data_IF_406118251306
#
_entry.id   IF_406118251306
#
_cell.length_a   1.000
_cell.length_b   1.000
_cell.length_c   1.000
_cell.angle_alpha   90.00
_cell.angle_beta   90.00
_cell.angle_gamma   90.00
#
_symmetry.space_group_name_H-M   'P 1'
#
loop_
_entity.id
_entity.type
_entity.pdbx_description
1 polymer ?
#
# COMPACT_ATOMS: atom_id res chain seq x y z
N UNK A 1 -7.46 9.19 15.15
CA UNK A 1 -7.57 10.16 14.48
C UNK A 1 -8.90 10.03 13.62
N UNK A 2 -8.98 10.82 13.11
CA UNK A 2 -10.35 11.21 12.08
C UNK A 2 -10.37 11.42 10.54
N UNK A 3 -11.24 10.92 9.48
CA UNK A 3 -10.68 11.20 8.61
C UNK A 3 -12.05 11.63 8.14
N UNK A 4 -12.09 12.64 6.64
CA UNK A 4 -13.01 12.83 5.76
C UNK A 4 -13.08 12.84 4.69
N UNK A 5 -13.91 12.90 3.34
CA UNK A 5 -14.00 12.82 2.17
C UNK A 5 -13.65 14.45 1.68
N UNK A 6 -12.59 14.45 0.61
CA UNK A 6 -11.82 15.46 0.18
C UNK A 6 -13.61 16.05 -0.45
N UNK A 7 -14.25 15.17 -1.31
CA UNK A 7 -15.29 15.76 -1.63
C UNK A 7 -16.60 16.45 -0.58
N UNK A 8 -16.44 16.27 0.82
CA UNK A 8 -17.40 16.69 1.58
C UNK A 8 -17.41 18.20 1.51
N UNK A 9 -18.23 18.30 1.37
CA UNK A 9 -18.82 20.31 1.47
C UNK A 9 -18.57 20.92 2.74
N UNK A 10 -17.71 21.57 2.69
CA UNK A 10 -17.35 22.47 3.98
C UNK A 10 -19.05 23.03 4.42
N UNK A 11 -20.31 22.62 3.98
CA UNK A 11 -21.44 22.83 4.88
C UNK A 11 -22.14 21.69 5.24
N UNK A 12 -21.50 20.39 4.87
CA UNK A 12 -21.87 18.99 5.09
C UNK A 12 -21.53 18.48 6.54
N UNK A 13 -21.82 19.19 7.54
CA UNK A 13 -21.92 18.60 8.73
C UNK A 13 -22.53 17.17 8.94
N UNK A 14 -23.22 16.61 7.68
CA UNK A 14 -23.69 15.13 7.80
C UNK A 14 -22.93 14.17 7.68
N UNK A 15 -21.60 14.58 7.36
CA UNK A 15 -20.51 13.14 7.13
C UNK A 15 -19.54 13.35 8.51
N UNK A 16 -20.18 12.36 9.28
CA UNK A 16 -19.60 11.90 10.63
C UNK A 16 -18.37 11.28 10.05
N UNK A 17 -17.07 12.45 10.68
CA UNK A 17 -15.80 11.43 10.72
C UNK A 17 -15.55 10.03 11.20
N UNK A 18 -14.72 9.10 9.44
CA UNK A 18 -14.59 7.97 10.15
C UNK A 18 -13.46 7.81 10.54
N UNK A 19 -13.10 6.46 11.08
CA UNK A 19 -11.98 6.09 11.68
C UNK A 19 -11.02 5.18 10.60
N UNK A 20 -9.63 4.82 11.16
CA UNK A 20 -8.96 4.26 9.93
C UNK A 20 -9.76 3.09 9.57
N UNK A 21 -10.06 2.07 10.43
CA UNK A 21 -10.40 0.71 9.86
C UNK A 21 -12.02 0.64 9.55
N UNK A 22 -12.36 2.17 9.19
CA UNK A 22 -14.07 2.45 8.24
C UNK A 22 -13.27 2.43 6.94
N UNK A 23 -12.59 3.16 6.88
CA UNK A 23 -12.06 3.78 5.87
C UNK A 23 -10.89 2.86 5.14
N UNK A 24 -10.40 1.94 5.83
CA UNK A 24 -9.25 0.60 5.23
C UNK A 24 -10.23 -0.03 4.10
N UNK A 25 -11.48 -0.50 4.96
CA UNK A 25 -12.08 -1.48 4.11
C UNK A 25 -13.01 -0.85 2.65
N UNK A 26 -13.33 0.74 2.70
CA UNK A 26 -14.00 0.99 1.72
C UNK A 26 -13.30 2.18 0.76
N UNK A 27 -12.49 2.56 0.80
CA UNK A 27 -11.81 2.81 0.06
C UNK A 27 -11.53 4.40 -0.82
N UNK A 28 -12.81 4.39 -1.32
CA UNK A 28 -13.21 5.61 -1.62
C UNK A 28 -14.46 6.30 -0.55
N UNK A 29 -14.71 7.14 -0.39
CA UNK A 29 -15.70 7.48 0.41
C UNK A 29 -17.00 7.53 -0.60
N UNK A 30 -18.71 7.85 -0.06
CA UNK A 30 -19.56 7.39 -0.69
C UNK A 30 -19.73 8.85 -2.10
N UNK A 31 -19.03 10.07 -1.36
CA UNK A 31 -19.35 10.87 -2.66
C UNK A 31 -18.51 10.72 -3.63
N UNK A 32 -17.47 9.55 -3.56
CA UNK A 32 -16.60 9.66 -5.09
C UNK A 32 -14.95 10.23 -4.45
N UNK A 33 -14.93 11.01 -3.13
CA UNK A 33 -13.64 11.50 -2.57
C UNK A 33 -12.88 10.42 -2.03
N UNK A 34 -11.08 10.85 -1.52
CA UNK A 34 -10.77 10.45 -1.07
C UNK A 34 -10.67 10.78 0.01
N UNK A 35 -10.20 9.60 1.55
CA UNK A 35 -9.98 10.09 2.51
C UNK A 35 -8.81 10.53 2.92
N UNK A 36 -9.18 11.73 3.55
CA UNK A 36 -7.98 12.33 4.19
C UNK A 36 -8.02 12.39 6.21
N UNK A 37 -6.85 12.29 6.50
CA UNK A 37 -6.76 13.00 7.51
C UNK A 37 -7.05 14.25 8.08
N UNK A 38 -7.86 14.57 9.58
CA UNK A 38 -8.19 15.81 9.34
C UNK A 38 -6.93 16.57 10.28
N UNK A 39 -5.92 15.86 10.36
CA UNK A 39 -4.81 16.73 10.60
C UNK A 39 -3.50 16.00 10.45
N UNK A 40 -2.21 16.12 9.76
CA UNK A 40 -1.28 15.23 9.81
C UNK A 40 -0.44 15.41 11.07
N UNK A 41 -0.13 14.07 11.91
CA UNK A 41 0.23 14.40 13.07
C UNK A 41 1.89 15.05 12.34
N UNK A 42 2.42 16.02 13.61
CA UNK A 42 3.98 16.34 13.28
C UNK A 42 4.85 15.14 14.09
N UNK A 43 6.31 14.77 13.60
CA UNK A 43 6.99 14.32 14.23
C UNK A 43 8.07 15.49 14.85
N UNK A 44 8.71 14.95 16.01
CA UNK A 44 9.44 15.84 16.87
C UNK A 44 11.19 15.49 16.37
N UNK A 45 11.99 16.34 16.78
CA UNK A 45 13.28 15.87 16.73
C UNK A 45 14.05 14.81 17.51
N UNK A 46 13.34 14.79 18.83
CA UNK A 46 13.65 13.74 19.59
C UNK A 46 12.92 11.66 19.00
N UNK A 47 11.59 12.32 18.63
CA UNK A 47 11.20 11.29 17.69
C UNK A 47 11.96 10.86 16.48
N UNK A 48 12.38 11.43 15.97
CA UNK A 48 13.54 11.28 14.55
C UNK A 48 14.67 10.29 15.48
N UNK A 49 15.21 10.87 16.35
CA UNK A 49 16.31 10.28 16.96
C UNK A 49 16.50 9.04 17.34
N UNK A 50 15.08 8.70 18.22
CA UNK A 50 14.71 7.50 18.56
C UNK A 50 14.54 6.64 17.52
N UNK A 51 14.03 6.54 16.63
CA UNK A 51 13.48 5.99 15.62
C UNK A 51 14.66 5.70 14.23
N UNK A 52 15.92 6.11 14.67
CA UNK A 52 17.04 5.99 13.98
C UNK A 52 17.68 4.89 13.53
N UNK A 53 17.34 3.84 15.66
CA UNK A 53 17.70 2.73 15.50
C UNK A 53 16.45 2.12 15.25
N UNK A 54 15.36 2.27 15.20
CA UNK A 54 14.31 1.23 14.82
C UNK A 54 14.71 0.31 13.91
N UNK A 55 14.08 -1.50 13.56
CA UNK A 55 14.15 -1.73 12.20
C UNK A 55 12.90 -1.21 11.84
N UNK A 56 12.45 -1.45 10.17
CA UNK A 56 11.43 -1.13 9.54
C UNK A 56 10.46 -1.63 10.05
N UNK A 57 10.12 -2.88 10.60
CA UNK A 57 8.74 -3.32 11.36
C UNK A 57 8.32 -2.34 12.44
N UNK A 58 9.38 -1.40 13.40
CA UNK A 58 9.35 -0.86 14.30
C UNK A 58 9.10 0.79 13.98
N UNK A 59 9.99 0.93 13.34
CA UNK A 59 9.84 2.52 12.50
C UNK A 59 8.10 2.28 11.69
N UNK A 60 7.72 1.43 10.72
CA UNK A 60 6.18 1.35 10.49
C UNK A 60 4.98 1.24 11.29
N UNK A 61 5.61 0.44 12.79
CA UNK A 61 4.46 0.74 13.85
C UNK A 61 4.48 2.24 14.46
N UNK A 62 5.48 2.68 14.31
CA UNK A 62 6.01 4.21 15.35
C UNK A 62 4.92 5.14 14.16
N UNK A 63 5.05 4.95 12.93
CA UNK A 63 4.73 5.69 12.16
C UNK A 63 3.03 5.84 12.35
N UNK A 64 2.28 4.19 12.00
CA UNK A 64 0.95 4.14 11.63
C UNK A 64 0.22 4.06 12.59
N UNK A 65 0.71 4.26 14.01
CA UNK A 65 0.34 4.36 15.36
C UNK A 65 -0.27 5.39 15.40
N UNK A 66 0.22 6.97 14.71
CA UNK A 66 -0.46 8.15 14.79
C UNK A 66 -1.77 8.19 14.20
N UNK A 67 -1.79 7.37 12.63
CA UNK A 67 -2.96 6.98 11.79
C UNK A 67 -3.80 5.93 11.83
N UNK A 68 -3.51 5.14 12.17
CA UNK A 68 -4.41 4.02 12.99
C UNK A 68 -4.90 3.76 14.64
N UNK A 69 -5.21 5.40 15.09
CA UNK A 69 -5.80 5.02 16.41
C UNK A 69 -6.84 4.74 17.21
N UNK A 70 -7.27 3.66 16.46
CA UNK A 70 -8.81 2.86 16.76
C UNK A 70 -8.29 1.74 16.39
N UNK A 71 -6.97 0.98 16.26
CA UNK A 71 -6.66 -0.16 16.58
C UNK A 71 -5.68 0.01 17.59
N UNK A 72 -5.67 -1.15 18.57
CA UNK A 72 -4.85 -1.41 19.63
C UNK A 72 -3.36 -1.65 19.23
N UNK A 73 -2.55 -0.95 20.16
CA UNK A 73 -0.94 -0.50 19.56
C UNK A 73 -0.17 -2.02 19.54
N UNK A 74 -0.89 -2.84 20.59
CA UNK A 74 -0.56 -4.35 20.61
C UNK A 74 -0.44 -5.08 19.00
N UNK A 75 -1.89 -5.20 18.78
CA UNK A 75 -2.38 -5.52 17.52
C UNK A 75 -1.58 -4.99 16.41
N UNK A 76 -1.67 -3.66 16.22
CA UNK A 76 -0.52 -2.65 15.24
C UNK A 76 0.44 -3.03 15.17
N UNK A 77 1.65 -3.56 16.17
CA UNK A 77 2.95 -3.97 16.30
C UNK A 77 2.94 -5.28 16.09
N UNK A 78 2.09 -6.10 16.28
CA UNK A 78 2.14 -7.85 15.68
C UNK A 78 1.32 -7.35 14.04
N UNK A 79 0.79 -6.64 13.35
CA UNK A 79 0.46 -6.54 12.14
C UNK A 79 1.50 -6.10 11.55
N UNK A 80 2.70 -4.93 11.86
CA UNK A 80 3.89 -4.88 11.05
C UNK A 80 4.78 -5.31 11.28
N UNK A 81 4.82 -6.29 12.70
CA UNK A 81 5.85 -7.33 13.07
C UNK A 81 5.71 -8.84 11.51
N UNK A 82 4.53 -8.72 11.50
CA UNK A 82 4.35 -9.89 10.91
C UNK A 82 4.26 -9.50 8.98
N UNK A 83 4.61 -8.45 8.73
CA UNK A 83 4.42 -7.76 7.56
C UNK A 83 5.63 -7.93 6.80
N UNK A 84 6.71 -6.85 7.75
CA UNK A 84 8.19 -6.67 7.16
C UNK A 84 9.24 -6.84 7.85
N UNK A 85 9.02 -8.51 7.80
CA UNK A 85 10.33 -9.89 7.99
C UNK A 85 11.43 -9.60 6.26
N UNK A 86 12.67 -10.79 6.58
CA UNK A 86 13.19 -10.62 6.02
C UNK A 86 12.60 -11.90 4.91
N UNK A 87 11.82 -12.55 5.16
CA UNK A 87 11.21 -13.40 4.73
C UNK A 87 10.68 -13.41 2.89
N UNK A 88 9.59 -12.34 3.52
CA UNK A 88 8.72 -11.28 3.03
C UNK A 88 9.59 -10.70 1.94
N UNK A 89 10.63 -10.07 2.46
CA UNK A 89 11.14 -9.21 1.63
C UNK A 89 12.77 -9.64 0.84
N UNK A 90 13.01 -10.80 0.53
CA UNK A 90 14.28 -11.46 0.58
C UNK A 90 14.62 -11.65 -1.05
N UNK A 91 14.19 -10.20 -1.76
CA UNK A 91 14.66 -10.43 -2.89
C UNK A 91 15.57 -9.38 -3.10
N UNK A 92 17.01 -9.16 -2.27
CA UNK A 92 17.78 -8.51 -1.85
C UNK A 92 19.07 -8.80 -3.36
N UNK A 93 19.28 -7.60 -3.07
CA UNK A 93 21.03 -8.00 -4.19
C UNK A 93 22.42 -8.45 -3.35
N UNK A 94 23.25 -8.90 -4.08
CA UNK A 94 24.39 -8.96 -3.72
C UNK A 94 24.91 -8.27 -2.25
N UNK A 95 25.26 -8.20 -1.32
CA UNK A 95 26.10 -7.31 -0.78
C UNK A 95 24.86 -6.67 0.45
N UNK A 96 23.46 -6.55 0.02
CA UNK A 96 22.37 -6.43 0.81
C UNK A 96 21.73 -7.09 1.96
N UNK A 97 21.11 -7.16 3.02
CA UNK A 97 20.43 -7.73 4.22
C UNK A 97 18.92 -7.34 3.90
N UNK A 98 18.58 -8.60 3.78
CA UNK A 98 16.67 -8.46 3.96
C UNK A 98 16.22 -8.05 4.65
N UNK A 99 17.06 -7.98 6.41
CA UNK A 99 16.61 -7.04 7.56
C UNK A 99 15.98 -5.78 7.21
N UNK A 100 17.17 -5.22 6.15
CA UNK A 100 16.93 -4.08 6.02
C UNK A 100 15.41 -3.45 5.69
N UNK A 101 14.62 -4.69 4.84
CA UNK A 101 13.62 -4.55 4.09
C UNK A 101 13.99 -3.06 2.78
N UNK A 102 14.60 -1.87 2.91
CA UNK A 102 14.38 -0.99 1.75
C UNK A 102 16.04 -0.52 1.97
N UNK A 103 16.89 -1.57 1.82
CA UNK A 103 18.55 -0.97 2.20
C UNK A 103 18.65 0.04 1.16
N UNK A 104 19.91 0.97 1.32
CA UNK A 104 20.37 1.73 0.88
C UNK A 104 21.43 1.69 0.13
N UNK A 105 21.80 1.92 -1.30
CA UNK A 105 23.14 1.51 -1.80
C UNK A 105 23.55 3.10 -2.38
N UNK A 106 24.86 3.72 -1.64
CA UNK A 106 25.46 4.75 -1.69
C UNK A 106 26.16 4.48 -3.01
N UNK A 107 25.66 5.13 -4.21
CA UNK A 107 26.21 5.30 -5.69
C UNK A 107 27.29 5.96 -6.42
N UNK A 108 27.48 7.50 -5.63
CA UNK A 108 28.04 8.11 -5.43
C UNK A 108 28.26 9.54 -5.00
N UNK A 109 29.47 10.02 -4.52
CA UNK A 109 29.14 11.10 -3.71
C UNK A 109 30.17 12.29 -4.36
N UNK A 110 29.78 13.34 -4.90
CA UNK A 110 30.67 14.07 -5.41
C UNK A 110 29.94 15.50 -4.75
N UNK A 111 31.45 16.38 -4.86
CA UNK A 111 31.61 17.76 -4.07
C UNK A 111 29.96 18.03 -3.16
N UNK A 112 30.75 17.00 -2.11
CA UNK A 112 29.78 17.37 -0.81
C UNK A 112 28.54 16.60 -0.71
N UNK A 113 28.29 15.98 -1.60
CA UNK A 113 26.70 15.53 -2.28
C UNK A 113 26.60 13.65 -2.23
N UNK A 114 26.09 13.16 -1.79
CA UNK A 114 25.93 11.70 -1.84
C UNK A 114 24.59 11.43 -2.59
N UNK A 115 24.76 10.67 -3.68
CA UNK A 115 23.67 9.67 -4.79
C UNK A 115 23.37 8.74 -3.85
N UNK A 116 21.87 8.36 -3.46
CA UNK A 116 21.73 7.38 -2.48
C UNK A 116 20.60 6.55 -3.54
N UNK A 117 20.62 5.20 -3.62
CA UNK A 117 19.50 4.50 -4.49
C UNK A 117 18.88 3.56 -2.62
N UNK A 118 17.83 3.89 -2.38
CA UNK A 118 16.90 3.34 -1.64
C UNK A 118 16.20 2.30 -2.86
N UNK A 119 16.09 0.78 -2.20
CA UNK A 119 15.65 -0.34 -2.89
C UNK A 119 14.18 -0.63 -2.66
N UNK A 120 13.03 -0.61 -3.35
CA UNK A 120 11.90 -0.87 -2.69
C UNK A 120 11.13 -1.79 -3.52
N UNK A 121 12.30 -2.67 -4.29
CA UNK A 121 11.76 -3.63 -5.27
C UNK A 121 12.26 -5.18 -4.74
N UNK A 122 12.11 -5.45 -3.41
CA UNK A 122 12.76 -6.52 -2.45
C UNK A 122 11.37 -7.84 -2.43
N UNK A 123 10.30 -7.13 -2.23
CA UNK A 123 9.23 -7.87 -1.78
C UNK A 123 8.55 -9.07 -2.99
N UNK A 124 7.78 -9.53 -2.66
CA UNK A 124 7.48 -11.14 -3.70
C UNK A 124 7.31 -10.54 -5.32
N UNK A 125 6.68 -9.52 -5.41
CA UNK A 125 6.30 -9.38 -7.13
C UNK A 125 7.70 -8.61 -7.51
N UNK A 126 8.41 -8.14 -6.97
CA UNK A 126 10.08 -7.28 -7.10
C UNK A 126 8.87 -5.73 -7.30
N UNK A 127 7.57 -5.48 -7.26
CA UNK A 127 7.11 -4.40 -7.88
C UNK A 127 7.50 -3.73 -6.05
N UNK A 128 7.33 -1.78 -6.27
CA UNK A 128 7.30 -0.99 -4.59
C UNK A 128 6.09 -1.42 -4.24
N UNK A 129 5.09 -2.04 -4.93
CA UNK A 129 3.84 -1.67 -4.40
C UNK A 129 4.04 -2.54 -3.42
N UNK A 130 4.43 -3.91 -3.33
CA UNK A 130 4.64 -4.71 -2.13
C UNK A 130 4.77 -4.34 -0.88
N UNK A 131 5.47 -2.89 -1.04
CA UNK A 131 5.28 -2.48 0.46
C UNK A 131 4.36 -1.95 0.99
N UNK A 132 3.63 -1.66 0.54
CA UNK A 132 2.09 -1.26 0.87
C UNK A 132 1.17 -2.28 0.61
N UNK A 133 1.17 -3.08 -0.25
CA UNK A 133 -0.08 -4.10 -0.35
C UNK A 133 0.37 -5.32 0.51
N UNK A 134 1.51 -5.99 1.29
CA UNK A 134 1.57 -6.84 1.91
C UNK A 134 1.02 -6.39 3.75
N UNK A 135 1.25 -5.05 3.86
CA UNK A 135 0.33 -4.63 5.05
C UNK A 135 -0.91 -4.35 5.06
N UNK A 136 -1.35 -3.72 3.90
CA UNK A 136 -3.00 -3.84 3.68
C UNK A 136 -3.46 -4.99 3.86
N UNK A 137 -3.20 -6.22 3.08
CA UNK A 137 -3.17 -7.68 3.34
C UNK A 137 -3.54 -7.95 4.66
N UNK A 138 -2.82 -7.99 5.16
CA UNK A 138 -2.63 -8.16 6.97
C UNK A 138 -3.66 -7.14 7.37
N UNK A 139 -3.66 -5.78 7.36
CA UNK A 139 -4.59 -5.03 8.22
C UNK A 139 -5.91 -5.20 7.86
N UNK A 140 -6.66 -5.94 6.32
CA UNK A 140 -7.54 -6.47 5.70
C UNK A 140 -8.41 -7.65 6.26
N UNK A 141 -7.26 -8.89 6.44
CA UNK A 141 -7.56 -9.81 7.30
C UNK A 141 -7.87 -9.30 8.96
N UNK A 142 -7.38 -8.71 9.39
CA UNK A 142 -7.37 -8.29 10.93
C UNK A 142 -8.82 -6.85 11.03
N UNK A 143 -8.86 -6.42 9.84
CA UNK A 143 -10.28 -5.61 10.07
C UNK A 143 -11.68 -6.51 9.96
N UNK A 144 -11.56 -7.41 8.90
CA UNK A 144 -12.13 -8.21 8.39
C UNK A 144 -12.76 -9.28 9.54
N UNK A 145 -11.96 -10.02 10.37
CA UNK A 145 -12.15 -10.55 11.27
C UNK A 145 -12.44 -10.11 12.72
N UNK A 146 -12.51 -8.86 13.06
CA UNK A 146 -12.53 -8.37 13.80
C UNK A 146 -14.37 -7.59 13.87
N UNK A 147 -14.91 -7.76 12.18
CA UNK A 147 -15.95 -7.45 12.54
C UNK A 147 -17.11 -8.89 11.33
N UNK A 148 -16.61 -9.90 11.64
CA UNK A 148 -16.65 -11.22 11.02
C UNK A 148 -17.18 -10.70 9.80
N UNK A 149 -16.81 -10.54 8.62
CA UNK A 149 -17.21 -10.09 7.33
C UNK A 149 -16.60 -10.21 6.33
N UNK A 150 -16.81 -10.55 5.55
CA UNK A 150 -15.78 -11.09 3.97
C UNK A 150 -16.04 -9.65 3.29
N UNK A 151 -14.91 -9.70 2.14
CA UNK A 151 -14.81 -8.55 1.33
C UNK A 151 -14.11 -9.34 -0.04
N UNK A 152 -14.66 -8.54 -1.37
CA UNK A 152 -14.48 -9.58 -2.73
C UNK A 152 -13.93 -8.09 -3.36
N UNK A 153 -12.27 -8.31 -3.43
CA UNK A 153 -11.74 -7.26 -4.34
C UNK A 153 -11.92 -7.45 -5.82
N UNK A 154 -12.36 -6.50 -6.38
CA UNK A 154 -12.34 -6.45 -7.66
C UNK A 154 -11.42 -5.54 -8.50
N UNK A 155 -11.05 -5.76 -9.22
CA UNK A 155 -10.05 -5.26 -9.75
C UNK A 155 -8.97 -5.02 -11.23
N UNK A 156 -8.81 -4.35 -11.84
CA UNK A 156 -8.10 -4.22 -12.91
C UNK A 156 -6.99 -3.72 -13.30
N UNK A 157 -5.52 -4.68 -13.86
CA UNK A 157 -4.48 -4.40 -13.99
C UNK A 157 -3.48 -4.68 -15.05
N UNK A 158 -2.74 -4.38 -15.23
CA UNK A 158 -1.85 -4.17 -16.60
C UNK A 158 -0.37 -4.89 -16.23
N UNK A 159 -0.80 -5.40 -14.64
CA UNK A 159 0.36 -6.12 -13.76
C UNK A 159 0.75 -6.13 -12.99
N UNK A 160 1.72 -4.88 -12.62
CA UNK A 160 2.11 -4.62 -11.32
C UNK A 160 1.44 -4.65 -9.91
N UNK A 161 0.22 -3.56 -9.92
CA UNK A 161 -0.63 -3.82 -8.77
C UNK A 161 -1.52 -4.87 -9.02
N UNK A 162 -1.94 -6.06 -9.65
CA UNK A 162 -2.38 -6.84 -9.84
C UNK A 162 -1.80 -8.23 -8.95
N UNK A 163 -0.72 -8.50 -9.56
CA UNK A 163 0.69 -8.89 -8.96
C UNK A 163 1.12 -8.65 -7.22
N UNK A 164 0.94 -7.59 -6.91
CA UNK A 164 1.49 -7.16 -5.51
C UNK A 164 0.20 -7.53 -4.73
N UNK A 165 -1.45 -7.32 -5.31
CA UNK A 165 -2.31 -7.11 -5.04
C UNK A 165 -2.90 -8.78 -4.18
N UNK A 166 -2.35 -9.94 -5.68
CA UNK A 166 -3.03 -11.14 -5.18
C UNK A 166 -2.02 -11.87 -4.60
N UNK A 167 -0.30 -11.44 -4.32
CA UNK A 167 0.53 -11.83 -3.10
C UNK A 167 0.39 -11.68 -1.88
N UNK A 168 -0.53 -10.14 -2.06
CA UNK A 168 -0.28 -9.58 -0.23
C UNK A 168 -2.02 -10.59 0.07
N UNK A 169 -2.91 -10.82 -0.34
CA UNK A 169 -3.93 -11.51 0.02
C UNK A 169 -4.29 -13.07 -0.31
N UNK A 170 -3.28 -13.87 -0.80
CA UNK A 170 -3.39 -15.02 -1.54
C UNK A 170 -3.83 -15.57 0.31
N UNK A 171 -4.48 -16.50 0.20
CA UNK A 171 -4.44 -17.70 1.66
C UNK A 171 -5.36 -16.83 2.88
N UNK A 172 -5.34 -15.56 2.66
CA UNK A 172 -6.55 -14.55 3.84
C UNK A 172 -7.59 -15.14 3.84
N UNK A 173 -7.71 -15.71 5.10
CA UNK A 173 -9.27 -15.64 5.25
C UNK A 173 -10.21 -14.76 5.22
N UNK A 174 -11.69 -14.58 4.70
CA UNK A 174 -12.55 -13.45 4.27
C UNK A 174 -12.03 -12.90 3.28
N UNK A 175 -11.27 -12.85 2.34
CA UNK A 175 -11.10 -12.19 1.30
C UNK A 175 -11.13 -12.87 0.25
N UNK A 176 -11.72 -12.80 -1.70
CA UNK A 176 -11.29 -13.04 -2.71
C UNK A 176 -10.72 -11.83 -3.50
N UNK A 177 -9.72 -12.37 -4.46
CA UNK A 177 -9.42 -11.02 -5.24
C UNK A 177 -10.00 -11.58 -6.39
N UNK A 178 -10.27 -11.02 -7.87
CA UNK A 178 -11.14 -11.33 -8.97
C UNK A 178 -10.34 -10.02 -9.97
N UNK A 179 -9.01 -10.32 -10.32
CA UNK A 179 -8.41 -9.81 -11.50
C UNK A 179 -8.56 -9.68 -12.66
N UNK A 180 -9.34 -8.43 -13.08
CA UNK A 180 -9.14 -8.10 -14.74
C UNK A 180 -8.02 -7.99 -15.25
N UNK A 181 -7.38 -8.55 -16.27
CA UNK A 181 -5.81 -8.30 -17.34
C UNK A 181 -6.34 -8.64 -18.65
N UNK A 182 -5.70 -7.58 -19.94
CA UNK A 182 -6.10 -7.51 -20.81
C UNK A 182 -5.26 -9.22 -21.48
N UNK A 183 -5.81 -9.57 -21.90
CA UNK A 183 -5.55 -11.19 -22.63
C UNK A 183 -4.41 -10.83 -23.81
N UNK A 184 -2.94 -11.39 -23.46
CA UNK A 184 -2.26 -11.58 -23.97
C UNK A 184 -1.94 -9.82 -24.25
N UNK A 185 -1.86 -9.03 -23.28
CA UNK A 185 -1.10 -7.50 -23.25
C UNK A 185 -0.31 -6.90 -22.03
N UNK A 186 -0.49 -7.74 -21.22
CA UNK A 186 0.92 -7.94 -19.88
C UNK A 186 2.14 -8.63 -20.51
N UNK A 187 3.28 -8.33 -20.03
CA UNK A 187 4.57 -8.81 -19.96
C UNK A 187 4.47 -10.60 -19.69
N UNK A 188 5.09 -11.17 -20.37
CA UNK A 188 5.41 -12.58 -19.95
C UNK A 188 5.42 -12.74 -18.37
N UNK A 189 6.39 -12.24 -18.14
CA UNK A 189 6.75 -11.91 -16.49
C UNK A 189 5.88 -11.80 -15.15
N UNK A 190 4.97 -11.00 -15.97
CA UNK A 190 4.13 -10.43 -14.96
C UNK A 190 2.47 -11.50 -15.28
N UNK A 191 2.41 -12.29 -16.25
CA UNK A 191 1.19 -12.31 -16.30
C UNK A 191 2.09 -13.92 -15.74
N UNK A 192 3.12 -14.48 -15.78
CA UNK A 192 3.50 -15.59 -14.89
C UNK A 192 3.05 -15.20 -14.01
N UNK A 193 3.74 -14.17 -12.80
CA UNK A 193 3.61 -13.94 -11.39
C UNK A 193 2.27 -14.18 -11.16
N UNK A 194 1.26 -13.81 -11.61
CA UNK A 194 -0.57 -13.68 -11.32
C UNK A 194 -0.96 -15.46 -11.51
N UNK A 195 -0.87 -15.88 -12.70
CA UNK A 195 -2.02 -17.23 -13.50
C UNK A 195 -1.06 -17.99 -12.86
N UNK A 196 0.04 -18.30 -12.59
CA UNK A 196 0.34 -19.11 -11.49
C UNK A 196 0.31 -19.39 -10.20
N UNK A 197 -0.77 -18.09 -9.50
CA UNK A 197 -1.41 -18.37 -8.59
C UNK A 197 -2.31 -19.76 -8.70
N UNK A 198 -2.36 -21.09 -7.35
CA UNK A 198 -3.27 -21.65 -6.98
C UNK A 198 -4.03 -21.73 -6.03
N UNK A 199 -3.89 -20.33 -6.02
CA UNK A 199 -4.63 -20.12 -4.46
C UNK A 199 -6.24 -20.13 -4.15
N UNK A 200 -6.92 -20.57 -3.68
CA UNK A 200 -8.27 -21.10 -3.78
C UNK A 200 -9.38 -19.55 -3.51
N UNK A 201 -8.74 -18.56 -3.17
CA UNK A 201 -9.24 -17.19 -2.93
C UNK A 201 -8.66 -16.12 -4.20
N UNK A 202 -7.83 -16.73 -4.86
CA UNK A 202 -6.92 -15.82 -6.19
C UNK A 202 -7.81 -15.93 -7.72
N UNK A 203 -8.43 -15.11 -8.15
CA UNK A 203 -9.13 -15.37 -9.50
C UNK A 203 -8.96 -14.57 -10.57
N UNK A 204 -8.03 -14.87 -11.61
CA UNK A 204 -7.31 -13.94 -12.38
C UNK A 204 -8.40 -14.30 -13.88
N UNK A 205 -9.03 -13.19 -14.26
CA UNK A 205 -9.44 -13.28 -15.51
C UNK A 205 -9.30 -12.53 -16.74
N UNK A 206 -8.48 -12.78 -18.14
CA UNK A 206 -7.86 -12.61 -19.09
C UNK A 206 -9.54 -12.08 -19.83
N UNK A 207 -9.35 -10.84 -20.40
CA UNK A 207 -10.52 -9.87 -20.88
C UNK A 207 -10.18 -9.62 -22.39
N UNK A 208 -10.73 -10.23 -23.26
CA UNK A 208 -10.46 -9.78 -24.78
C UNK A 208 -10.53 -8.46 -25.27
N UNK A 209 -9.30 -7.65 -25.07
CA UNK A 209 -9.69 -5.80 -24.85
C UNK A 209 -7.80 -5.53 -24.68
N UNK A 210 -8.45 -4.35 -24.39
CA UNK A 210 -7.26 -3.53 -23.70
C UNK A 210 -7.45 -3.62 -22.31
N UNK A 211 -6.25 -2.47 -21.51
CA UNK A 211 -6.30 -2.05 -19.96
C UNK A 211 -7.47 -1.70 -19.97
N UNK A 212 -8.03 -0.64 -20.47
CA UNK A 212 -9.04 0.74 -20.47
C UNK A 212 -10.34 -0.13 -20.51
N UNK A 213 -10.78 -1.27 -20.94
CA UNK A 213 -11.79 -2.15 -21.13
C UNK A 213 -11.91 -2.78 -19.68
N UNK A 214 -10.97 -3.46 -19.26
CA UNK A 214 -10.98 -3.83 -17.99
C UNK A 214 -11.41 -2.91 -16.77
N UNK A 215 -10.96 -1.79 -16.91
CA UNK A 215 -10.71 -0.75 -15.89
C UNK A 215 -12.80 0.01 -15.92
N UNK A 216 -12.92 -0.02 -17.41
CA UNK A 216 -14.34 0.52 -17.44
C UNK A 216 -15.51 -0.77 -16.88
N UNK A 217 -15.04 -1.80 -16.88
CA UNK A 217 -15.43 -2.81 -16.40
C UNK A 217 -15.87 -2.65 -14.80
N UNK A 218 -14.03 -2.47 -14.23
CA UNK A 218 -14.45 -2.30 -12.66
C UNK A 218 -15.12 -0.85 -12.43
N UNK A 219 -15.07 -0.19 -12.96
CA UNK A 219 -16.02 1.87 -12.53
C UNK A 219 -17.34 1.17 -12.97
N UNK A 220 -17.75 0.24 -14.20
CA UNK A 220 -18.89 0.16 -13.66
C UNK A 220 -20.31 -0.54 -12.88
N UNK A 221 -18.53 -1.73 -12.39
CA UNK A 221 -19.21 -2.68 -11.22
C UNK A 221 -19.44 -1.88 -9.66
N UNK A 222 -18.33 -0.33 -9.64
CA UNK A 222 -18.36 0.18 -8.30
C UNK A 222 -18.91 1.29 -8.31
N UNK A 223 -19.78 1.93 -9.95
CA UNK A 223 -20.67 2.92 -9.71
C UNK A 223 -22.14 2.24 -9.44
N UNK A 224 -22.43 0.96 -9.66
CA UNK A 224 -23.44 0.15 -9.30
C UNK A 224 -23.39 0.00 -7.31
N UNK A 225 -24.02 0.92 -6.86
CA UNK A 225 -23.93 0.84 -5.25
C UNK A 225 -24.65 -0.41 -4.30
N UNK A 226 -25.92 -0.50 -5.21
CA UNK A 226 -26.37 -1.43 -4.92
C UNK A 226 -25.74 -3.35 -5.07
N UNK A 227 -25.34 -3.50 -6.17
CA UNK A 227 -24.84 -4.60 -6.47
C UNK A 227 -23.29 -4.59 -5.77
N UNK A 228 -22.78 -3.51 -5.43
CA UNK A 228 -21.41 -3.46 -5.15
C UNK A 228 -21.71 -4.19 -3.79
N UNK A 229 -22.85 -3.28 -2.73
CA UNK A 229 -22.96 -3.83 -1.21
C UNK A 229 -23.30 -4.98 -1.28
N UNK A 230 -23.98 -5.46 -1.93
CA UNK A 230 -24.55 -7.18 -1.72
C UNK A 230 -23.38 -7.87 -2.47
N UNK A 231 -22.68 -7.76 -3.05
CA UNK A 231 -21.77 -8.54 -3.35
C UNK A 231 -20.09 -8.52 -2.69
N UNK A 232 -20.71 -7.42 -1.36
CA UNK A 232 -19.31 -6.49 -1.03
C UNK A 232 -18.18 -6.43 -1.33
N UNK A 233 -18.13 -5.76 -2.34
CA UNK A 233 -17.29 -5.09 -3.33
C UNK A 233 -15.86 -4.63 -2.33
N UNK A 234 -14.63 -4.35 -2.35
CA UNK A 234 -13.85 -3.86 -2.00
C UNK A 234 -12.83 -3.69 -3.30
N UNK A 235 -12.16 -2.57 -2.80
CA UNK A 235 -10.72 -2.04 -4.04
C UNK A 235 -9.58 -2.08 -3.51
N UNK A 236 -7.75 -2.60 -4.08
CA UNK A 236 -6.73 -2.26 -3.44
C UNK A 236 -6.35 -1.17 -4.19
N UNK A 237 -6.89 -0.10 -4.76
CA UNK A 237 -6.35 1.12 -5.78
C UNK A 237 -5.14 2.02 -4.97
N UNK A 238 -4.70 2.92 -5.65
CA UNK A 238 -3.53 3.22 -5.31
C UNK A 238 -3.67 4.53 -4.51
N UNK A 239 -5.32 5.14 -4.02
CA UNK A 239 -6.30 5.90 -3.47
C UNK A 239 -6.50 5.89 -1.74
N UNK A 240 -6.64 4.41 -1.66
CA UNK A 240 -6.47 3.91 -0.02
C UNK A 240 -5.88 4.44 0.67
N UNK A 241 -6.24 5.22 1.51
CA UNK A 241 -5.27 6.43 2.68
C UNK A 241 -4.18 5.11 3.45
N UNK A 242 -4.73 4.17 3.96
CA UNK A 242 -3.77 2.89 4.22
C UNK A 242 -2.57 2.27 3.44
N UNK A 243 -2.44 2.36 2.39
CA UNK A 243 -2.08 2.36 1.30
C UNK A 243 -0.63 3.68 0.88
N UNK A 244 -1.54 4.99 1.22
CA UNK A 244 -0.59 5.96 1.06
C UNK A 244 0.54 5.95 2.63
N UNK A 245 -0.09 6.02 3.50
CA UNK A 245 0.40 5.97 4.96
C UNK A 245 1.43 4.88 5.39
N UNK A 246 1.15 3.44 4.14
CA UNK A 246 2.56 2.55 4.34
C UNK A 246 3.21 2.98 3.37
N UNK A 247 3.25 4.08 2.48
CA UNK A 247 4.20 4.47 1.90
C UNK A 247 5.04 5.70 2.67
N UNK A 248 4.34 6.09 3.61
CA UNK A 248 5.08 7.44 4.47
C UNK A 248 6.71 6.64 5.65
N UNK A 249 6.27 5.41 5.41
CA UNK A 249 7.16 4.57 6.38
C UNK A 249 8.43 4.45 5.12
N UNK A 250 8.65 3.73 4.14
CA UNK A 250 10.05 4.35 3.52
C UNK A 250 10.31 5.56 3.19
N UNK A 251 10.12 6.28 3.05
CA UNK A 251 10.42 7.89 3.00
C UNK A 251 11.25 8.00 4.29
N UNK A 252 10.88 7.72 5.65
CA UNK A 252 11.27 8.22 6.83
C UNK A 252 12.35 7.19 7.07
N UNK A 253 12.27 5.80 6.89
CA UNK A 253 13.64 5.02 6.85
C UNK A 253 14.63 5.68 5.84
N UNK A 254 14.10 5.86 4.65
CA UNK A 254 15.57 6.21 3.55
C UNK A 254 15.96 7.94 4.10
N UNK A 255 15.57 8.47 4.53
CA UNK A 255 15.78 9.62 5.58
C UNK A 255 17.05 9.50 6.78
N UNK A 256 16.25 8.50 7.30
CA UNK A 256 17.02 7.96 9.03
C UNK A 256 18.33 7.32 8.58
N UNK A 257 18.13 6.45 7.30
CA UNK A 257 19.30 5.81 6.85
C UNK A 257 20.53 6.41 6.31
N UNK A 258 20.13 7.70 4.96
CA UNK A 258 20.71 8.64 4.56
C UNK A 258 21.78 9.73 5.63
N UNK A 259 21.20 10.11 6.53
CA UNK A 259 21.27 11.00 7.70
C UNK A 259 21.92 10.72 9.00
N UNK A 260 22.34 11.45 9.41
CA UNK A 260 23.24 11.33 11.29
C UNK A 260 22.91 12.39 11.85
N UNK A 261 21.74 13.05 11.36
CA UNK A 261 21.27 14.21 12.28
C UNK A 261 19.91 14.48 11.62
N UNK A 262 19.57 15.29 12.39
CA UNK A 262 18.10 16.06 12.13
C UNK A 262 18.52 17.72 11.18
N UNK A 263 19.66 17.51 11.00
CA UNK A 263 20.11 19.41 10.57
C UNK A 263 19.80 19.07 9.07
N UNK A 264 20.64 17.67 8.66
CA UNK A 264 21.15 17.30 7.19
C UNK A 264 19.66 17.24 6.30
N UNK A 265 19.42 17.65 5.46
CA UNK A 265 18.65 17.93 4.44
C UNK A 265 18.46 16.93 3.18
N UNK A 266 17.36 16.40 2.64
CA UNK A 266 17.38 15.08 1.74
C UNK A 266 16.53 15.81 0.81
N UNK A 267 16.77 15.62 -0.38
CA UNK A 267 15.69 15.19 -1.49
C UNK A 267 15.42 14.19 -2.24
N UNK A 268 14.05 13.84 -2.03
CA UNK A 268 13.85 12.30 -2.54
C UNK A 268 13.48 12.55 -4.19
N UNK A 269 14.07 12.01 -4.96
CA UNK A 269 13.42 11.54 -6.51
C UNK A 269 13.18 10.07 -6.28
N UNK A 270 11.83 10.19 -7.05
CA UNK A 270 11.12 9.26 -7.41
C UNK A 270 10.49 8.50 -8.39
N UNK A 271 11.31 8.12 -9.02
CA UNK A 271 11.38 7.56 -10.48
C UNK A 271 10.32 7.08 -11.09
N UNK A 272 9.00 6.40 -10.30
CA UNK A 272 7.61 5.83 -10.32
C UNK A 272 6.97 6.83 -10.25
N UNK A 273 6.84 8.16 -9.61
CA UNK A 273 5.64 9.14 -9.92
C UNK A 273 6.42 10.57 -10.20
N UNK A 274 7.68 10.58 -10.99
CA UNK A 274 8.15 11.73 -11.88
C UNK A 274 8.39 11.62 -13.38
N UNK A 275 8.03 10.24 -13.89
CA UNK A 275 7.72 10.04 -15.25
C UNK A 275 5.57 10.75 -15.39
N UNK A 276 5.96 11.81 -16.43
CA UNK A 276 4.36 12.34 -17.14
C UNK A 276 4.09 10.67 -17.25
N UNK A 277 2.72 10.73 -16.22
CA UNK A 277 1.43 9.93 -16.84
C UNK A 277 0.93 10.10 -18.20
N UNK A 278 1.12 9.13 -19.44
CA UNK A 278 -0.12 9.83 -20.47
C UNK A 278 -1.62 10.15 -19.96
N UNK A 279 -2.23 10.22 -18.87
CA UNK A 279 -2.96 10.71 -18.39
C UNK A 279 -2.87 12.03 -17.62
N UNK A 280 -1.90 12.34 -17.61
CA UNK A 280 -1.83 13.58 -16.44
C UNK A 280 -2.46 14.68 -17.50
#
# INVERSE_FOLDING_TARGET
MQYVSTRAAASAASQSPQQFSDILLGGLAPDGGLYLPTEYPQVTGAELDAWRKLSYAELAFEILKKFATDIPEADLKALTAKTYTADVYRNVREGESAADITPLRVLEASKGRKLVLQALSNGPTLAFKDMAMQLLGNLFEYALAKKNAELNIFGATSGDTGSAAEYAMRGKKGIRVFMLSPHKKMSAFQTAQMFSLQDPNIFNIAVEGVFDDCQDMVKAVSNDLPFKAKQKIGTVNSINWARVVAQVVYYFRGYLAATTSNEQKVSFTCLLYTSPSPRD
#
